data_IF_990780449306
#
_entry.id   IF_990780449306
#
_cell.length_a   1.000
_cell.length_b   1.000
_cell.length_c   1.000
_cell.angle_alpha   90.00
_cell.angle_beta   90.00
_cell.angle_gamma   90.00
#
_symmetry.space_group_name_H-M   'P 1'
#
loop_
_entity.id
_entity.type
_entity.pdbx_description
1 polymer ?
#
# COMPACT_ATOMS: atom_id res chain seq x y z
N UNK A 1 -10.01 5.13 -5.58
CA UNK A 1 -9.07 5.28 -4.34
C UNK A 1 -9.01 3.98 -3.44
N UNK A 2 -10.04 3.50 -2.74
CA UNK A 2 -10.01 2.53 -1.59
C UNK A 2 -8.89 1.39 -1.61
N UNK A 3 -8.82 0.74 -2.92
CA UNK A 3 -7.56 -0.77 -3.41
C UNK A 3 -6.23 -0.03 -3.02
N UNK A 4 -6.05 0.86 -3.47
CA UNK A 4 -4.95 1.77 -3.10
C UNK A 4 -4.10 1.88 -2.30
N UNK A 5 -5.30 2.56 -1.38
CA UNK A 5 -5.47 3.13 0.08
C UNK A 5 -4.96 1.54 0.81
N UNK A 6 -5.71 0.53 0.98
CA UNK A 6 -5.78 -0.94 1.35
C UNK A 6 -4.62 -0.95 1.36
N UNK A 7 -4.03 -1.37 -0.13
CA UNK A 7 -2.67 -2.14 -0.52
C UNK A 7 -1.38 -0.88 0.54
N UNK A 8 -1.84 0.55 0.87
CA UNK A 8 -0.81 1.34 1.08
C UNK A 8 -0.95 1.07 2.43
N UNK A 9 -1.95 0.86 3.30
CA UNK A 9 -1.90 0.40 4.83
C UNK A 9 -1.31 -0.98 4.83
N UNK A 10 -1.57 -1.80 3.98
CA UNK A 10 -0.83 -3.31 4.24
C UNK A 10 0.79 -3.08 4.03
N UNK A 11 1.13 -2.68 3.41
CA UNK A 11 2.59 -2.14 2.94
C UNK A 11 2.97 -1.54 4.61
N UNK A 12 2.38 -0.66 4.62
CA UNK A 12 2.73 0.78 5.60
C UNK A 12 2.63 -0.39 7.41
N UNK A 13 1.39 -0.85 7.69
CA UNK A 13 1.53 -1.63 9.10
C UNK A 13 1.58 -3.40 9.17
N UNK A 14 2.20 -4.11 7.76
CA UNK A 14 2.47 -4.78 7.93
C UNK A 14 3.93 -5.13 9.16
N UNK A 15 4.61 -4.29 9.14
CA UNK A 15 5.61 -4.85 9.74
C UNK A 15 5.41 -4.61 11.27
N UNK A 16 4.33 -3.80 11.89
CA UNK A 16 3.89 -3.33 13.00
C UNK A 16 2.52 -4.71 13.73
N UNK A 17 1.99 -5.43 12.42
CA UNK A 17 1.54 -6.32 12.89
C UNK A 17 2.00 -8.09 13.10
N UNK A 18 3.23 -8.20 12.17
CA UNK A 18 4.00 -9.10 12.11
C UNK A 18 5.43 -8.84 12.72
N UNK A 19 6.00 -7.60 12.96
CA UNK A 19 7.05 -7.53 13.21
C UNK A 19 8.39 -7.48 12.41
N UNK A 20 7.93 -7.79 11.03
CA UNK A 20 8.58 -7.64 9.81
C UNK A 20 8.39 -7.05 8.64
N UNK A 21 9.38 -7.00 7.60
CA UNK A 21 9.12 -5.82 6.54
C UNK A 21 8.93 -6.47 5.20
N UNK A 22 7.52 -5.85 4.28
CA UNK A 22 7.76 -6.67 3.03
C UNK A 22 9.03 -6.22 2.09
N UNK A 23 8.86 -7.15 1.32
CA UNK A 23 10.30 -6.54 0.16
C UNK A 23 10.38 -5.46 -0.29
N UNK A 24 10.48 -4.14 -0.57
CA UNK A 24 10.57 -3.04 -1.31
C UNK A 24 10.96 -3.42 -3.12
N UNK A 25 11.78 -4.13 -3.45
CA UNK A 25 11.59 -4.69 -4.77
C UNK A 25 9.84 -5.03 -5.25
N UNK A 26 9.56 -6.25 -5.08
CA UNK A 26 8.75 -6.57 -4.78
C UNK A 26 7.25 -5.61 -4.68
N UNK A 27 7.27 -5.11 -4.03
CA UNK A 27 6.03 -4.10 -3.88
C UNK A 27 6.45 -2.96 -4.52
N UNK A 28 7.65 -2.35 -5.18
CA UNK A 28 6.99 -1.61 -6.35
C UNK A 28 6.70 -2.00 -7.49
N UNK A 29 7.31 -3.27 -7.95
CA UNK A 29 7.00 -4.13 -9.01
C UNK A 29 5.28 -4.07 -8.86
N UNK A 30 4.51 -4.72 -7.69
CA UNK A 30 3.50 -4.72 -7.69
C UNK A 30 2.32 -3.52 -7.94
N UNK A 31 3.00 -1.96 -7.80
CA UNK A 31 2.44 -1.04 -7.54
C UNK A 31 2.52 -0.37 -9.17
N UNK A 32 3.67 -0.49 -9.68
CA UNK A 32 3.82 -0.11 -11.03
C UNK A 32 2.69 -0.83 -11.98
N UNK A 33 2.41 -2.64 -12.00
CA UNK A 33 2.14 -3.73 -12.60
C UNK A 33 0.42 -3.18 -12.16
N UNK A 34 0.10 -2.64 -10.58
CA UNK A 34 -0.95 -2.32 -10.24
C UNK A 34 -1.94 -0.66 -10.63
N UNK A 35 -0.52 0.15 -11.20
CA UNK A 35 -0.88 1.46 -12.17
C UNK A 35 -1.18 1.66 -13.47
N UNK A 36 -0.29 0.58 -13.88
CA UNK A 36 -0.59 0.87 -15.54
C UNK A 36 -1.47 -0.27 -15.59
N UNK A 37 -1.86 -1.38 -15.17
CA UNK A 37 -2.90 -2.01 -15.83
C UNK A 37 -4.42 -1.29 -15.24
N UNK A 38 -4.40 -0.59 -13.92
CA UNK A 38 -5.98 0.65 -13.63
C UNK A 38 -6.12 1.48 -15.29
N UNK A 39 -4.75 1.86 -15.44
CA UNK A 39 -4.89 3.28 -16.71
C UNK A 39 -5.39 2.28 -17.81
N UNK A 40 -4.80 1.31 -18.66
CA UNK A 40 -5.06 0.45 -19.34
C UNK A 40 -6.14 -0.17 -19.22
N UNK A 41 -7.34 -0.26 -18.11
CA UNK A 41 -8.66 -1.41 -17.95
C UNK A 41 -9.50 0.15 -18.17
N UNK A 42 -9.28 1.18 -17.51
CA UNK A 42 -10.17 1.95 -17.15
C UNK A 42 -10.45 2.97 -18.21
N UNK A 43 -9.15 4.06 -18.54
CA UNK A 43 -9.16 5.10 -19.33
C UNK A 43 -10.09 4.66 -20.90
N UNK A 44 -9.92 3.15 -21.28
CA UNK A 44 -10.43 3.27 -22.90
C UNK A 44 -12.12 3.39 -22.78
N UNK A 45 -12.26 2.66 -21.64
CA UNK A 45 -13.99 2.94 -21.09
C UNK A 45 -14.55 4.53 -21.27
N UNK A 46 -13.87 4.95 -20.77
CA UNK A 46 -14.14 6.55 -20.98
C UNK A 46 -14.56 6.73 -22.52
N UNK A 47 -13.63 6.66 -23.43
CA UNK A 47 -14.06 6.67 -25.04
C UNK A 47 -14.98 5.33 -25.16
N UNK A 48 -15.14 4.44 -24.78
CA UNK A 48 -16.23 3.33 -25.20
C UNK A 48 -17.12 4.16 -24.16
N UNK A 49 -17.52 5.04 -23.61
CA UNK A 49 -18.61 5.04 -23.02
C UNK A 49 -19.02 6.33 -23.91
N UNK A 50 -18.18 7.35 -24.44
CA UNK A 50 -17.80 8.71 -25.31
C UNK A 50 -18.52 8.15 -26.54
N UNK A 51 -18.18 7.00 -26.92
CA UNK A 51 -18.94 6.17 -28.19
C UNK A 51 -20.37 5.15 -28.13
N UNK A 52 -21.26 5.36 -26.91
CA UNK A 52 -22.46 5.06 -26.64
C UNK A 52 -22.30 3.50 -26.30
N UNK A 53 -21.15 3.35 -26.18
CA UNK A 53 -21.53 1.54 -25.75
C UNK A 53 -22.02 1.75 -23.92
N UNK A 54 -23.49 1.53 -23.82
CA UNK A 54 -24.11 1.22 -22.73
C UNK A 54 -23.65 0.00 -21.40
N UNK A 55 -23.36 0.26 -20.44
CA UNK A 55 -23.04 -0.51 -19.42
C UNK A 55 -23.87 -1.86 -19.21
N UNK A 56 -23.25 -3.22 -18.85
CA UNK A 56 -23.58 -4.40 -18.58
C UNK A 56 -24.47 -4.89 -19.67
N UNK A 57 -23.91 -4.42 -20.94
CA UNK A 57 -23.62 -5.73 -22.22
C UNK A 57 -23.08 -6.57 -21.89
N UNK A 58 -23.16 -7.87 -22.61
CA UNK A 58 -22.13 -8.92 -22.33
C UNK A 58 -21.58 -9.49 -23.77
N UNK A 59 -22.38 -8.43 -24.98
CA UNK A 59 -22.67 -8.64 -26.76
C UNK A 59 -22.65 -7.62 -27.10
N UNK A 60 -21.92 -7.34 -28.56
CA UNK A 60 -22.20 -6.21 -29.32
C UNK A 60 -21.81 -6.69 -30.59
N UNK A 61 -22.67 -5.96 -31.37
CA UNK A 61 -21.95 -6.35 -32.94
C UNK A 61 -20.64 -5.88 -33.21
N UNK A 62 -19.66 -6.68 -34.13
CA UNK A 62 -18.44 -6.09 -34.53
C UNK A 62 -18.52 -4.76 -35.43
N UNK A 63 -19.08 -4.47 -36.15
CA UNK A 63 -19.14 -3.42 -36.74
C UNK A 63 -19.67 -2.36 -35.99
N UNK A 64 -19.23 -2.54 -34.60
CA UNK A 64 -19.31 -0.88 -33.97
C UNK A 64 -18.22 -0.05 -33.92
N UNK A 65 -16.86 -0.81 -33.99
CA UNK A 65 -15.70 -0.39 -33.55
C UNK A 65 -15.38 -0.30 -32.15
N UNK A 66 -16.09 -0.93 -31.57
CA UNK A 66 -15.86 -1.16 -29.89
C UNK A 66 -14.83 -2.15 -29.42
N UNK A 67 -14.56 -3.21 -29.99
CA UNK A 67 -13.73 -4.82 -30.34
C UNK A 67 -12.27 -4.01 -29.58
N UNK A 68 -11.55 -3.37 -30.28
CA UNK A 68 -10.08 -2.67 -30.17
C UNK A 68 -10.05 -2.17 -28.79
N UNK A 69 -10.77 -1.56 -28.22
CA UNK A 69 -10.89 -0.40 -26.93
C UNK A 69 -11.16 -1.74 -25.93
N UNK A 70 -12.58 -2.61 -25.99
CA UNK A 70 -12.40 -3.58 -25.22
C UNK A 70 -11.53 -4.60 -24.69
N UNK A 71 -10.56 -5.19 -26.31
CA UNK A 71 -9.34 -5.96 -25.98
C UNK A 71 -8.36 -5.13 -25.01
N UNK A 72 -8.04 -4.01 -25.17
CA UNK A 72 -7.14 -3.23 -24.48
C UNK A 72 -7.69 -3.33 -22.99
N UNK A 73 -8.53 -3.27 -22.65
CA UNK A 73 -9.44 -2.90 -21.26
C UNK A 73 -9.22 -4.25 -20.76
N UNK A 74 -9.47 -5.65 -21.41
CA UNK A 74 -9.32 -6.64 -20.77
C UNK A 74 -7.90 -7.15 -20.57
N UNK A 75 -6.72 -6.58 -21.43
CA UNK A 75 -5.76 -6.51 -21.00
C UNK A 75 -5.31 -6.34 -19.82
N UNK A 76 -5.39 -4.82 -19.99
CA UNK A 76 -5.23 -4.08 -18.54
C UNK A 76 -6.06 -4.56 -17.24
N UNK A 77 -7.14 -5.90 -17.02
CA UNK A 77 -7.77 -6.13 -16.61
C UNK A 77 -7.07 -7.64 -15.94
N UNK A 78 -6.49 -8.37 -16.68
CA UNK A 78 -5.25 -9.44 -16.32
C UNK A 78 -4.04 -8.57 -15.70
N UNK A 79 -3.46 -7.56 -16.30
CA UNK A 79 -2.12 -6.97 -15.87
C UNK A 79 -2.50 -6.73 -14.40
N UNK A 80 -3.68 -6.24 -13.83
CA UNK A 80 -4.40 -6.16 -12.58
C UNK A 80 -4.50 -7.17 -11.55
N UNK A 81 -4.71 -8.71 -12.31
CA UNK A 81 -4.74 -10.03 -11.48
C UNK A 81 -3.70 -10.31 -11.24
N UNK A 82 -2.12 -10.14 -12.59
CA UNK A 82 -1.23 -10.40 -12.38
C UNK A 82 -0.39 -9.45 -11.35
N UNK A 83 -0.83 -8.15 -10.65
CA UNK A 83 -0.18 -7.15 -9.42
C UNK A 83 -0.68 -7.99 -8.47
N UNK A 84 -1.92 -8.48 -8.44
CA UNK A 84 -2.53 -9.21 -7.04
C UNK A 84 -1.79 -10.21 -6.96
N UNK A 85 -1.18 -10.77 -8.14
CA UNK A 85 -0.53 -12.21 -7.96
C UNK A 85 0.83 -11.95 -7.21
N UNK A 86 1.65 -10.97 -7.96
CA UNK A 86 2.51 -10.73 -7.40
C UNK A 86 2.86 -10.20 -5.67
N UNK A 87 1.59 -9.42 -5.62
CA UNK A 87 1.40 -9.13 -4.14
C UNK A 87 1.66 -10.26 -3.18
N UNK A 88 0.71 -10.91 -3.51
CA UNK A 88 0.26 -12.12 -2.39
C UNK A 88 1.84 -13.52 -2.58
N UNK A 89 2.87 -13.16 -3.76
CA UNK A 89 3.90 -14.02 -3.89
C UNK A 89 4.93 -12.98 -3.02
N UNK A 90 4.74 -11.65 -2.85
CA UNK A 90 5.74 -10.63 -2.47
C UNK A 90 5.55 -11.00 -0.34
N UNK A 91 4.33 -10.94 -0.23
CA UNK A 91 4.09 -11.51 1.24
C UNK A 91 4.31 -12.96 1.97
N UNK A 92 4.16 -13.74 0.86
CA UNK A 92 4.94 -15.22 1.00
C UNK A 92 6.55 -15.00 1.03
N UNK A 93 7.36 -14.78 0.62
CA UNK A 93 8.75 -15.10 0.56
C UNK A 93 9.47 -13.85 2.03
N UNK A 94 8.47 -12.47 2.37
CA UNK A 94 8.76 -11.80 2.92
C UNK A 94 8.51 -12.49 4.43
N UNK A 95 7.13 -13.06 4.59
CA UNK A 95 6.65 -13.96 5.66
C UNK A 95 8.04 -15.03 5.70
N UNK A 96 8.56 -15.80 4.87
CA UNK A 96 9.40 -16.59 4.91
C UNK A 96 10.98 -16.34 5.32
N UNK A 97 11.07 -15.00 4.82
CA UNK A 97 12.25 -14.94 5.50
C UNK A 97 12.59 -13.62 6.62
N UNK A 98 11.44 -13.21 6.64
CA UNK A 98 10.90 -12.64 8.90
C UNK A 98 12.40 -11.22 8.29
N UNK A 99 12.30 -10.65 8.12
CA UNK A 99 13.29 -9.43 8.13
C UNK A 99 13.00 -8.20 9.12
N UNK A 100 13.70 -8.49 10.16
CA UNK A 100 13.44 -7.89 11.26
C UNK A 100 13.11 -6.36 11.36
N UNK A 101 11.69 -5.75 11.63
CA UNK A 101 11.61 -4.52 11.04
C UNK A 101 11.92 -3.31 12.03
N UNK A 102 12.34 -3.43 13.17
CA UNK A 102 12.16 -2.90 14.28
C UNK A 102 10.95 -2.40 14.52
N UNK A 103 10.65 -1.66 15.97
CA UNK A 103 9.47 -0.51 16.74
C UNK A 103 8.84 0.33 15.67
N UNK A 104 9.60 0.98 14.93
CA UNK A 104 9.64 2.35 14.35
C UNK A 104 9.96 2.37 13.02
N UNK A 105 9.97 1.23 12.04
CA UNK A 105 10.52 1.15 10.33
C UNK A 105 10.46 2.18 9.72
N UNK A 106 9.33 2.93 10.12
CA UNK A 106 9.00 3.99 9.41
C UNK A 106 9.61 5.09 9.59
N UNK A 107 9.69 5.59 10.65
CA UNK A 107 10.24 6.81 11.81
C UNK A 107 8.65 7.69 11.77
N UNK A 108 7.87 6.69 12.20
CA UNK A 108 6.20 7.44 12.17
C UNK A 108 6.05 8.24 13.16
N UNK A 109 4.95 9.13 13.30
CA UNK A 109 4.16 9.69 13.95
C UNK A 109 3.61 10.11 15.09
N UNK A 110 2.55 8.93 15.00
CA UNK A 110 1.27 8.83 15.88
C UNK A 110 1.93 7.32 16.50
N UNK A 111 1.54 7.17 18.18
CA UNK A 111 1.33 6.56 19.06
C UNK A 111 1.56 4.84 18.92
N UNK A 112 1.23 4.13 17.38
CA UNK A 112 0.99 2.85 17.05
C UNK A 112 2.94 2.39 16.78
N UNK A 113 3.58 3.23 16.33
CA UNK A 113 5.29 3.77 16.30
C UNK A 113 5.86 3.80 17.92
N UNK A 114 5.54 4.13 19.49
CA UNK A 114 6.11 4.20 20.29
C UNK A 114 6.13 2.55 20.42
N UNK A 115 5.19 1.69 20.81
CA UNK A 115 5.07 0.52 21.26
C UNK A 115 6.06 -0.78 20.39
N UNK A 116 5.84 -1.63 20.96
CA UNK A 116 6.54 -2.67 20.09
C UNK A 116 5.86 -3.27 18.71
N UNK A 117 7.00 -3.67 18.15
CA UNK A 117 5.90 -4.58 16.75
C UNK A 117 6.40 -6.31 16.53
N UNK A 118 5.54 -6.92 16.90
CA UNK A 118 3.88 -6.31 17.06
C UNK A 118 3.80 -5.98 18.80
N UNK A 119 2.40 -5.17 18.90
CA UNK A 119 2.18 -4.71 19.74
C UNK A 119 1.64 -5.74 21.65
N UNK A 120 2.02 -5.71 22.79
CA UNK A 120 1.66 -6.78 23.77
C UNK A 120 0.53 -6.52 23.30
N UNK A 121 -0.74 -7.47 23.86
CA UNK A 121 -1.98 -7.22 23.80
C UNK A 121 -3.08 -6.15 24.69
N UNK A 122 -2.09 -5.74 25.66
CA UNK A 122 -2.27 -4.43 26.62
C UNK A 122 -2.32 -2.67 25.69
N UNK A 123 -1.09 -3.44 24.93
CA UNK A 123 -0.54 -2.36 23.80
C UNK A 123 0.22 -1.20 24.76
N UNK A 124 -0.08 -0.55 25.62
CA UNK A 124 1.09 0.25 26.36
C UNK A 124 0.91 -0.07 28.04
N UNK A 125 1.50 -0.30 28.74
CA UNK A 125 1.82 -0.54 29.67
C UNK A 125 1.13 0.87 30.88
N UNK A 126 1.79 1.70 30.42
CA UNK A 126 1.35 3.33 31.17
C UNK A 126 0.69 4.26 30.16
N UNK A 127 -0.83 5.30 30.24
CA UNK A 127 -0.83 5.63 28.73
C UNK A 127 -0.25 6.97 28.58
N UNK A 128 0.39 6.56 27.30
CA UNK A 128 2.04 7.73 26.82
C UNK A 128 1.33 9.37 26.52
N UNK A 129 1.97 10.21 27.19
CA UNK A 129 1.44 11.70 27.16
C UNK A 129 1.57 12.17 25.80
N UNK A 130 0.60 12.68 25.40
CA UNK A 130 -0.04 13.42 24.11
C UNK A 130 -0.32 15.10 24.56
N UNK A 131 1.08 15.48 23.62
CA UNK A 131 0.85 17.08 23.75
C UNK A 131 0.69 17.80 22.21
N UNK A 132 0.41 17.20 21.23
CA UNK A 132 0.80 17.67 19.90
C UNK A 132 -0.09 16.46 19.04
N UNK A 133 0.00 16.85 17.80
CA UNK A 133 -0.67 16.02 16.68
C UNK A 133 0.32 14.52 15.70
N UNK A 134 1.73 14.83 16.56
CA UNK A 134 2.71 14.10 16.15
C UNK A 134 3.69 13.51 17.34
N UNK A 135 3.12 12.89 18.53
CA UNK A 135 3.83 12.21 19.73
C UNK A 135 4.58 11.86 19.82
N UNK A 136 4.93 10.96 18.84
CA UNK A 136 6.17 9.88 18.60
C UNK A 136 7.40 11.01 18.17
N UNK A 137 7.13 11.92 16.83
CA UNK A 137 7.96 12.43 16.18
C UNK A 137 8.56 13.74 17.11
N UNK A 138 7.93 14.36 18.09
CA UNK A 138 8.50 15.05 19.06
C UNK A 138 9.20 14.37 19.96
N UNK A 139 8.42 13.69 20.43
CA UNK A 139 9.67 12.47 21.60
C UNK A 139 11.15 12.39 20.93
N UNK A 140 10.78 11.87 19.62
CA UNK A 140 12.31 11.75 19.07
C UNK A 140 13.34 12.99 18.76
N UNK A 141 12.71 14.53 18.66
CA UNK A 141 13.51 15.20 18.32
C UNK A 141 13.77 15.67 19.45
N UNK A 142 13.02 15.90 21.10
CA UNK A 142 13.50 15.85 21.64
C UNK A 142 14.25 15.39 22.85
N UNK A 143 14.57 13.87 21.92
CA UNK A 143 15.72 12.90 22.62
C UNK A 143 16.60 13.30 22.12
N UNK A 144 16.93 13.81 20.11
CA UNK A 144 17.80 14.26 19.63
C UNK A 144 18.40 15.46 20.17
N UNK A 145 17.55 16.65 20.91
CA UNK A 145 18.70 17.60 21.00
C UNK A 145 18.93 17.70 22.41
N UNK A 146 18.47 16.26 23.27
CA UNK A 146 18.99 16.45 24.80
C UNK A 146 20.69 15.56 24.64
N UNK A 147 20.85 14.27 23.29
CA UNK A 147 21.87 14.14 22.99
C UNK A 147 23.06 15.26 22.76
N UNK A 148 22.16 16.01 21.73
CA UNK A 148 23.55 17.10 21.31
C UNK A 148 23.83 18.06 22.39
N UNK A 149 23.14 18.15 23.46
CA UNK A 149 23.48 19.06 24.43
C UNK A 149 24.57 18.56 25.52
N UNK A 150 23.76 17.26 25.77
CA UNK A 150 25.64 16.62 26.41
C UNK A 150 26.70 15.89 25.85
N UNK A 151 26.82 16.36 24.59
CA UNK A 151 27.75 16.31 23.45
C UNK A 151 28.71 17.76 23.66
N UNK A 152 28.27 18.79 23.62
CA UNK A 152 28.59 20.06 23.95
C UNK A 152 29.35 20.16 25.08
#
# INVERSE_FOLDING_TARGET
GSVFGIFAGLYYWTPKITGWKMNERWGKLHFWLMMLGFNITFFPMHILGLEGMPRRIYDYAGSRGWTPLNLLATIGAFLIAASVLVYIYNYYISWKAREAAGDDPWEGNTLEWATSSPPPSYNFETVPPVYSERPVRDRRIAAQLAKEKASA
#
